data_IF_441621248474
#
_entry.id   IF_441621248474
#
_cell.length_a   1.000
_cell.length_b   1.000
_cell.length_c   1.000
_cell.angle_alpha   90.00
_cell.angle_beta   90.00
_cell.angle_gamma   90.00
#
_symmetry.space_group_name_H-M   'P 1'
#
loop_
_entity.id
_entity.type
_entity.pdbx_description
1 polymer ?
#
# COMPACT_ATOMS: atom_id res chain seq x y z
N UNK A 1 -15.03 -2.25 -18.25
CA UNK A 1 -14.84 -2.84 -16.72
C UNK A 1 -14.54 -1.79 -15.64
N UNK A 2 -15.20 -1.63 -15.17
CA UNK A 2 -15.73 0.08 -14.43
C UNK A 2 -15.29 -0.17 -12.53
N UNK A 3 -14.90 -1.76 -11.88
CA UNK A 3 -15.17 -1.91 -11.32
C UNK A 3 -13.93 -1.52 -9.91
N UNK A 4 -12.66 -1.01 -10.64
CA UNK A 4 -11.36 -1.22 -10.01
C UNK A 4 -11.28 0.22 -9.33
N UNK A 5 -12.00 1.22 -9.87
CA UNK A 5 -11.64 2.58 -9.55
C UNK A 5 -12.14 2.97 -8.30
N UNK A 6 -12.68 2.57 -7.30
CA UNK A 6 -13.30 2.65 -6.27
C UNK A 6 -13.09 1.60 -5.05
N UNK A 7 -11.36 0.80 -5.77
CA UNK A 7 -11.34 -0.49 -4.56
C UNK A 7 -10.81 0.12 -3.51
N UNK A 8 -9.96 1.28 -3.73
CA UNK A 8 -9.35 1.68 -2.01
C UNK A 8 -10.56 2.13 -1.01
N UNK A 9 -11.62 2.71 -1.77
CA UNK A 9 -13.02 2.97 -0.74
C UNK A 9 -13.42 2.17 0.23
N UNK A 10 -13.29 0.94 -0.59
CA UNK A 10 -13.67 -0.44 0.35
C UNK A 10 -12.54 -1.14 1.13
N UNK A 11 -11.55 -0.29 0.45
CA UNK A 11 -10.20 -0.61 1.45
C UNK A 11 -10.24 -0.05 2.77
N UNK A 12 -10.29 1.44 2.99
CA UNK A 12 -10.29 2.39 3.98
C UNK A 12 -11.01 1.94 5.32
N UNK A 13 -12.19 1.53 5.35
CA UNK A 13 -12.60 0.73 6.34
C UNK A 13 -11.33 0.03 7.49
N UNK A 14 -10.78 -0.76 6.61
CA UNK A 14 -10.04 -1.39 7.24
C UNK A 14 -8.81 -0.92 7.92
N UNK A 15 -8.32 0.43 7.21
CA UNK A 15 -7.29 1.12 7.88
C UNK A 15 -7.70 2.02 8.61
N UNK A 16 -8.66 2.66 8.60
CA UNK A 16 -9.74 3.97 9.99
C UNK A 16 -10.01 2.80 11.17
N UNK A 17 -10.08 1.81 11.02
CA UNK A 17 -10.46 0.77 12.08
C UNK A 17 -9.13 0.52 12.99
N UNK A 18 -8.18 0.54 12.71
CA UNK A 18 -6.80 0.51 13.02
C UNK A 18 -6.33 -1.04 13.12
N UNK A 19 -6.92 -1.54 12.48
CA UNK A 19 -6.63 -2.75 12.59
C UNK A 19 -5.29 -3.31 11.15
N UNK A 20 -5.01 -2.10 10.29
CA UNK A 20 -4.05 -1.72 9.18
C UNK A 20 -3.83 -0.88 9.08
N UNK A 21 -2.13 -1.12 9.02
CA UNK A 21 -1.69 0.57 9.12
C UNK A 21 -1.55 0.82 7.69
N UNK A 22 -1.71 0.06 6.09
CA UNK A 22 -2.45 0.68 5.30
C UNK A 22 -2.84 0.09 4.20
N UNK A 23 -3.21 0.20 3.14
CA UNK A 23 -3.86 -0.89 2.07
C UNK A 23 -2.88 -0.34 0.83
N UNK A 24 -2.73 -1.27 -0.12
CA UNK A 24 -2.20 -1.17 -1.82
C UNK A 24 -2.80 -1.91 -2.77
N UNK A 25 -3.53 -0.82 -3.30
CA UNK A 25 -4.43 -1.63 -4.47
C UNK A 25 -2.69 -1.73 -5.89
N UNK A 26 -3.31 -3.16 -6.60
CA UNK A 26 -2.62 -3.56 -7.49
C UNK A 26 -3.33 -4.18 -8.49
N UNK A 27 -2.96 -3.57 -10.19
CA UNK A 27 -3.56 -4.27 -11.05
C UNK A 27 -3.05 -4.89 -11.85
N UNK A 28 -2.98 -5.90 -12.70
CA UNK A 28 -2.42 -6.79 -13.34
C UNK A 28 -1.84 -5.85 -14.84
N UNK A 29 -0.77 -5.37 -15.64
CA UNK A 29 -0.19 -4.09 -16.11
C UNK A 29 -1.00 -5.07 -17.86
N UNK A 30 -0.91 -4.43 -18.75
CA UNK A 30 -1.74 -4.69 -20.08
C UNK A 30 -0.91 -6.13 -20.54
N UNK A 31 -1.11 -6.95 -21.22
CA UNK A 31 -0.22 -7.97 -22.09
C UNK A 31 0.69 -7.03 -22.88
N UNK A 32 1.75 -7.33 -23.61
CA UNK A 32 2.61 -8.72 -22.61
C UNK A 32 3.46 -7.78 -21.81
N UNK A 33 3.47 -6.67 -20.92
CA UNK A 33 3.93 -6.02 -19.72
C UNK A 33 4.49 -6.87 -19.06
N UNK A 34 3.70 -8.19 -18.74
CA UNK A 34 4.23 -9.00 -17.32
C UNK A 34 4.67 -7.92 -16.31
N UNK A 35 3.98 -6.93 -15.56
CA UNK A 35 4.17 -6.23 -14.47
C UNK A 35 2.72 -5.86 -14.03
N UNK A 36 2.90 -6.08 -12.72
CA UNK A 36 1.82 -5.92 -12.04
C UNK A 36 1.95 -4.22 -11.44
N UNK A 37 0.89 -3.46 -11.68
CA UNK A 37 1.06 -2.06 -11.16
C UNK A 37 0.21 -1.55 -10.44
N UNK A 38 0.98 -0.77 -9.79
CA UNK A 38 0.33 0.46 -8.60
C UNK A 38 -0.80 1.19 -9.09
N UNK A 39 -2.31 0.67 -8.62
CA UNK A 39 -3.12 1.67 -8.70
C UNK A 39 -3.70 3.03 -7.69
N UNK A 40 -3.56 2.42 -6.70
CA UNK A 40 -4.49 3.48 -5.51
C UNK A 40 -3.79 2.47 -4.30
N UNK A 41 -3.77 3.84 -3.41
CA UNK A 41 -3.25 3.19 -1.76
C UNK A 41 -4.26 3.81 -0.92
N UNK A 42 -4.28 3.47 0.61
CA UNK A 42 -4.61 4.62 1.62
C UNK A 42 -3.62 4.03 3.00
N UNK A 43 -3.75 4.75 3.92
CA UNK A 43 -3.00 4.74 5.09
C UNK A 43 -3.79 5.01 6.39
N UNK A 44 -3.06 4.83 7.52
CA UNK A 44 -4.09 5.15 9.29
C UNK A 44 -3.75 6.09 9.28
N UNK A 45 -3.08 7.19 8.52
CA UNK A 45 -2.12 8.21 9.28
C UNK A 45 -3.02 9.61 8.65
N UNK A 46 -4.43 9.00 8.08
CA UNK A 46 -4.86 10.21 7.64
C UNK A 46 -5.64 11.34 8.91
N UNK A 47 -6.36 10.34 9.95
CA UNK A 47 -6.50 11.01 10.79
C UNK A 47 -5.73 11.86 11.92
N UNK A 48 -6.03 12.95 12.40
CA UNK A 48 -4.88 14.06 12.98
C UNK A 48 -4.43 15.45 12.39
N UNK A 49 -5.24 15.51 11.43
CA UNK A 49 -4.72 17.20 10.84
C UNK A 49 -5.75 18.68 11.61
N UNK A 50 -4.66 18.95 12.37
CA UNK A 50 -4.64 20.74 12.47
C UNK A 50 -3.19 20.64 11.42
N UNK A 51 -4.36 21.51 10.18
CA UNK A 51 -3.18 21.90 9.38
C UNK A 51 -1.89 23.01 9.34
N UNK A 52 -0.93 22.78 10.38
CA UNK A 52 0.15 23.01 10.58
C UNK A 52 0.66 23.52 8.99
N UNK A 53 0.48 25.18 8.48
CA UNK A 53 1.09 25.88 7.46
C UNK A 53 2.03 25.83 7.14
N UNK A 54 3.16 24.67 6.94
CA UNK A 54 4.52 24.86 7.08
C UNK A 54 4.67 24.08 5.54
N UNK A 55 4.30 24.74 4.39
CA UNK A 55 3.98 24.07 3.01
C UNK A 55 5.20 24.57 2.20
N UNK A 56 6.31 23.91 2.89
CA UNK A 56 7.68 23.67 1.98
C UNK A 56 8.74 23.12 1.97
N UNK A 57 8.63 22.10 1.04
CA UNK A 57 9.41 20.81 0.92
C UNK A 57 9.25 19.27 1.13
N UNK A 58 8.34 19.42 1.77
CA UNK A 58 8.00 17.81 2.77
C UNK A 58 7.47 16.86 2.00
N UNK A 59 8.29 15.68 1.88
CA UNK A 59 7.30 14.75 1.13
C UNK A 59 5.89 14.33 1.06
N UNK A 60 4.92 14.02 0.26
CA UNK A 60 3.71 13.91 0.55
C UNK A 60 3.70 12.53 0.17
N UNK A 61 2.11 12.18 1.54
CA UNK A 61 2.07 10.89 1.27
C UNK A 61 1.14 10.36 0.33
N UNK A 62 1.28 8.78 -0.46
CA UNK A 62 0.77 8.66 -1.46
C UNK A 62 -0.53 8.28 -1.92
N UNK A 63 -0.95 8.15 -0.25
CA UNK A 63 -2.73 8.45 -0.16
C UNK A 63 -2.94 9.57 -1.36
N UNK A 64 -4.11 8.92 -1.91
CA UNK A 64 -5.05 10.17 -3.26
C UNK A 64 -6.63 10.69 -2.80
N UNK A 65 -7.28 9.89 -1.45
CA UNK A 65 -8.38 10.36 -1.54
C UNK A 65 -7.89 11.65 0.25
N UNK A 66 -6.78 11.45 1.02
CA UNK A 66 -6.52 12.85 1.85
C UNK A 66 -5.10 12.93 1.67
N UNK A 67 -5.12 14.37 0.65
CA UNK A 67 -3.61 14.83 1.10
C UNK A 67 -3.20 15.14 1.98
N UNK A 68 -1.70 14.77 2.62
CA UNK A 68 -1.21 14.90 3.54
C UNK A 68 0.58 15.14 3.39
N UNK A 69 0.93 15.42 4.50
CA UNK A 69 3.10 14.90 4.56
C UNK A 69 2.98 14.02 5.18
N UNK A 70 4.43 12.97 4.55
CA UNK A 70 4.85 11.77 5.21
C UNK A 70 4.65 12.10 6.72
N UNK A 71 3.94 11.70 7.68
CA UNK A 71 4.05 12.14 9.27
C UNK A 71 3.75 10.51 9.88
N UNK A 72 3.73 9.33 9.28
CA UNK A 72 3.67 8.25 9.94
C UNK A 72 4.68 7.34 9.49
N UNK A 73 5.12 5.66 9.73
CA UNK A 73 5.76 4.71 9.56
C UNK A 73 5.39 4.05 8.10
N UNK A 74 3.49 3.76 8.24
CA UNK A 74 2.48 3.43 7.24
C UNK A 74 3.03 4.77 5.95
N UNK A 75 3.11 6.22 5.96
CA UNK A 75 3.41 6.86 4.95
C UNK A 75 4.92 6.51 4.26
N UNK A 76 5.92 6.26 5.26
CA UNK A 76 7.16 6.22 4.94
C UNK A 76 7.27 4.68 4.16
N UNK A 77 6.13 3.58 4.60
CA UNK A 77 6.24 2.39 4.05
C UNK A 77 5.58 2.58 2.52
N UNK A 78 4.79 2.81 2.43
CA UNK A 78 3.93 3.29 1.04
C UNK A 78 5.07 4.18 0.49
N UNK A 79 5.96 5.26 0.52
CA UNK A 79 6.80 5.92 -0.15
C UNK A 79 8.00 5.11 -0.92
N UNK A 80 8.55 3.69 -0.42
CA UNK A 80 9.44 3.10 -1.08
C UNK A 80 8.77 2.03 -1.70
N UNK A 81 7.19 1.50 -2.25
CA UNK A 81 7.05 0.75 -2.60
C UNK A 81 7.01 1.28 -4.39
N UNK A 82 7.53 0.85 -4.84
CA UNK A 82 7.53 0.72 -6.91
C UNK A 82 6.25 1.09 -7.50
N UNK A 83 6.01 1.58 -8.12
CA UNK A 83 4.90 1.27 -8.94
C UNK A 83 4.76 0.78 -9.83
N UNK A 84 6.06 -0.08 -10.19
CA UNK A 84 5.46 -1.71 -11.06
C UNK A 84 6.21 -2.24 -10.24
N UNK A 85 5.97 -3.86 -10.54
CA UNK A 85 6.49 -4.86 -9.97
C UNK A 85 6.25 -6.09 -11.20
N UNK A 86 7.55 -6.63 -11.22
CA UNK A 86 7.73 -7.58 -12.43
C UNK A 86 6.76 -8.89 -11.64
N UNK A 87 5.75 -9.48 -12.61
CA UNK A 87 4.81 -10.78 -12.25
C UNK A 87 5.56 -11.60 -11.87
N UNK A 88 6.69 -11.98 -12.06
CA UNK A 88 7.80 -12.88 -11.85
C UNK A 88 8.40 -12.87 -10.62
N UNK A 89 8.76 -11.47 -9.44
CA UNK A 89 8.57 -10.76 -8.33
C UNK A 89 8.20 -11.12 -7.32
N UNK A 90 8.71 -12.52 -6.54
CA UNK A 90 8.32 -12.09 -5.36
C UNK A 90 6.74 -12.28 -5.02
N UNK A 91 6.03 -12.09 -3.67
CA UNK A 91 4.94 -12.46 -3.51
C UNK A 91 3.84 -11.70 -4.04
N UNK A 92 3.74 -10.69 -4.48
CA UNK A 92 2.69 -9.68 -5.56
C UNK A 92 2.66 -10.59 -6.87
N UNK A 93 3.57 -11.09 -7.58
CA UNK A 93 3.50 -11.90 -8.35
C UNK A 93 3.12 -13.46 -8.22
N UNK A 94 3.50 -13.98 -7.34
CA UNK A 94 2.96 -15.26 -6.81
C UNK A 94 1.15 -15.23 -6.80
N UNK A 95 0.80 -14.52 -6.09
CA UNK A 95 -0.37 -14.22 -5.76
C UNK A 95 -1.54 -14.11 -6.94
N UNK A 96 -0.58 -13.11 -7.66
CA UNK A 96 -1.57 -12.44 -8.89
C UNK A 96 -1.55 -13.84 -9.86
N UNK A 97 -0.64 -14.79 -9.85
CA UNK A 97 -0.57 -15.38 -10.98
C UNK A 97 -1.38 -17.01 -10.18
N UNK A 98 -1.26 -16.72 -8.98
CA UNK A 98 -2.17 -18.30 -8.45
C UNK A 98 -3.40 -18.17 -8.74
N UNK A 99 -4.07 -16.95 -8.54
CA UNK A 99 -5.48 -16.71 -8.13
C UNK A 99 -5.67 -16.38 -6.52
N UNK A 100 -4.78 -16.95 -5.44
CA UNK A 100 -4.99 -17.19 -4.11
C UNK A 100 -4.09 -16.19 -3.12
N UNK A 101 -5.25 -16.49 -2.23
CA UNK A 101 -4.87 -15.13 -1.09
C UNK A 101 -3.69 -16.03 -0.09
N UNK A 102 -2.52 -15.16 0.46
CA UNK A 102 -1.56 -15.41 0.79
C UNK A 102 -1.32 -14.06 2.44
N UNK A 103 0.10 -15.01 3.08
CA UNK A 103 0.05 -14.01 3.98
C UNK A 103 1.85 -14.07 4.83
N UNK A 104 1.97 -13.58 5.29
CA UNK A 104 3.53 -13.50 5.32
C UNK A 104 4.03 -12.87 6.48
N UNK A 105 3.96 -13.64 8.01
CA UNK A 105 3.83 -13.35 9.06
C UNK A 105 5.66 -13.29 9.31
N UNK A 106 6.37 -12.27 9.75
CA UNK A 106 8.00 -12.15 9.83
C UNK A 106 7.42 -12.59 11.39
N UNK A 107 7.58 -13.70 12.27
CA UNK A 107 8.04 -13.97 13.50
C UNK A 107 9.37 -13.41 14.17
N UNK A 108 9.15 -12.95 15.54
CA UNK A 108 10.10 -12.30 15.75
C UNK A 108 11.55 -13.37 15.60
N UNK A 109 12.83 -12.61 15.45
CA UNK A 109 14.00 -13.35 15.20
C UNK A 109 14.40 -14.00 16.89
N UNK A 110 13.75 -14.41 17.72
CA UNK A 110 14.09 -14.88 18.94
C UNK A 110 13.38 -16.32 19.10
N UNK A 111 14.20 -17.51 18.48
CA UNK A 111 13.96 -18.33 18.38
C UNK A 111 15.06 -19.87 17.67
N UNK A 112 15.87 -18.79 17.93
CA UNK A 112 17.40 -20.27 17.62
C UNK A 112 18.82 -19.53 18.64
N UNK A 113 18.56 -20.00 20.03
CA UNK A 113 20.02 -20.56 20.59
C UNK A 113 19.91 -21.50 21.20
N UNK A 114 20.98 -22.31 20.84
CA UNK A 114 21.15 -24.21 21.10
C UNK A 114 20.73 -24.43 22.67
#
# INVERSE_FOLDING_TARGET
>A
MRGFDRAVEWLRPFVDSKGWDFCVVWKLGDDPSRFIEWKDCCCSACFNVKVEKDESQKPFCRDGHFQHSIRSKACEALSHFPFAISLYAGIHGEVAMSNQPSWVNHGNPSGSQS
#
